data_IF_914508931802
#
_entry.id   IF_914508931802
#
_cell.length_a   1.000
_cell.length_b   1.000
_cell.length_c   1.000
_cell.angle_alpha   90.00
_cell.angle_beta   90.00
_cell.angle_gamma   90.00
#
_symmetry.space_group_name_H-M   'P 1'
#
loop_
_entity.id
_entity.type
_entity.pdbx_description
1 polymer ?
#
# COMPACT_ATOMS: atom_id res chain seq x y z
N UNK A 1 -31.94 31.78 -10.61
CA UNK A 1 -31.23 31.72 -11.37
C UNK A 1 -30.01 31.12 -10.74
N UNK A 2 -29.26 30.53 -11.70
CA UNK A 2 -28.18 30.21 -11.18
C UNK A 2 -26.67 30.77 -10.64
N UNK A 3 -27.41 32.03 -11.17
CA UNK A 3 -26.30 32.90 -11.59
C UNK A 3 -25.85 34.10 -10.96
N UNK A 4 -24.98 34.32 -10.50
CA UNK A 4 -24.34 35.48 -9.72
C UNK A 4 -24.91 36.90 -9.97
N UNK A 5 -25.38 37.40 -9.37
CA UNK A 5 -25.59 39.24 -10.02
C UNK A 5 -25.07 40.09 -9.32
N UNK A 6 -24.55 40.55 -9.98
CA UNK A 6 -23.44 42.17 -9.76
C UNK A 6 -24.36 43.09 -9.97
N UNK A 7 -24.02 44.13 -8.80
CA UNK A 7 -24.56 45.60 -8.77
C UNK A 7 -23.33 46.35 -8.84
N UNK A 8 -23.35 47.51 -9.50
CA UNK A 8 -22.58 48.71 -9.82
C UNK A 8 -22.73 49.53 -8.52
N UNK A 9 -21.35 49.40 -7.77
CA UNK A 9 -20.85 50.51 -6.68
C UNK A 9 -20.27 51.47 -6.94
N UNK A 10 -20.46 52.71 -6.31
CA UNK A 10 -18.81 53.41 -6.21
C UNK A 10 -17.75 53.37 -5.64
N UNK A 11 -16.92 53.28 -6.60
CA UNK A 11 -15.76 53.08 -6.77
C UNK A 11 -14.65 53.32 -5.30
N UNK A 12 -15.72 54.52 -4.73
CA UNK A 12 -14.62 55.53 -3.06
C UNK A 12 -15.28 54.27 -2.18
N UNK A 13 -17.26 54.83 -2.47
CA UNK A 13 -17.85 54.97 -1.35
C UNK A 13 -18.85 53.52 -1.13
N UNK A 14 -19.01 52.57 -2.28
CA UNK A 14 -19.43 51.57 -2.01
C UNK A 14 -20.82 51.31 -2.42
N UNK A 15 -21.23 52.36 -2.12
CA UNK A 15 -22.94 53.10 -2.46
C UNK A 15 -23.44 52.56 -3.38
N UNK A 16 -25.02 52.69 -3.55
CA UNK A 16 -25.08 52.05 -5.13
C UNK A 16 -25.33 53.55 -6.58
N UNK A 17 -24.56 53.25 -7.37
CA UNK A 17 -24.83 54.05 -8.39
C UNK A 17 -26.09 54.45 -8.98
N UNK A 18 -26.86 55.54 -9.12
CA UNK A 18 -27.95 55.44 -9.32
C UNK A 18 -28.86 55.03 -10.72
N UNK A 19 -27.98 54.67 -11.48
CA UNK A 19 -28.52 53.41 -12.90
C UNK A 19 -28.75 51.60 -12.49
N UNK A 20 -28.19 51.76 -10.87
CA UNK A 20 -27.73 49.71 -10.93
C UNK A 20 -29.19 49.75 -10.32
N UNK A 21 -29.07 48.34 -10.36
CA UNK A 21 -30.49 47.62 -10.08
C UNK A 21 -30.64 47.27 -8.47
N UNK A 22 -31.23 46.91 -7.61
CA UNK A 22 -31.06 47.20 -6.05
C UNK A 22 -32.03 45.92 -5.68
N UNK A 23 -31.71 45.17 -4.74
CA UNK A 23 -32.50 44.24 -4.18
C UNK A 23 -32.37 43.31 -3.15
N UNK A 24 -32.75 42.07 -3.01
CA UNK A 24 -32.42 41.13 -2.10
C UNK A 24 -31.62 39.93 -3.05
N UNK A 25 -32.19 40.27 -4.42
CA UNK A 25 -31.64 39.42 -5.22
C UNK A 25 -30.30 39.72 -5.44
N UNK A 26 -29.85 40.50 -5.31
CA UNK A 26 -28.42 41.27 -5.80
C UNK A 26 -27.55 40.34 -4.79
N UNK A 27 -26.23 39.83 -5.15
CA UNK A 27 -25.36 38.45 -5.12
C UNK A 27 -24.23 39.60 -3.91
N UNK A 28 -23.92 40.50 -5.16
CA UNK A 28 -22.22 40.78 -4.86
C UNK A 28 -22.30 42.43 -5.80
N UNK A 29 -21.39 43.21 -5.57
CA UNK A 29 -21.27 44.89 -6.29
C UNK A 29 -19.58 44.36 -6.66
N UNK A 30 -19.65 45.10 -7.68
CA UNK A 30 -18.02 45.50 -7.98
C UNK A 30 -18.23 47.20 -8.38
N UNK A 31 -16.94 48.00 -8.65
CA UNK A 31 -16.89 49.24 -9.26
C UNK A 31 -17.42 49.15 -10.34
N UNK A 32 -18.71 50.39 -10.39
CA UNK A 32 -19.39 50.39 -11.57
C UNK A 32 -19.24 51.66 -12.27
N UNK A 33 -17.92 52.81 -11.88
CA UNK A 33 -17.45 53.58 -12.49
C UNK A 33 -16.02 53.68 -12.00
N UNK A 34 -15.27 54.82 -12.72
CA UNK A 34 -14.00 55.07 -12.64
C UNK A 34 -13.41 53.79 -12.77
N UNK A 35 -13.31 52.96 -13.86
CA UNK A 35 -12.37 51.67 -14.61
C UNK A 35 -11.64 51.91 -15.61
N UNK A 36 -10.09 51.84 -15.11
CA UNK A 36 -9.53 51.96 -16.33
C UNK A 36 -9.12 50.39 -16.66
N UNK A 37 -9.85 50.34 -18.32
CA UNK A 37 -9.57 48.96 -19.05
C UNK A 37 -9.04 48.91 -20.25
N UNK A 38 -9.14 47.79 -21.39
CA UNK A 38 -8.45 48.20 -22.65
C UNK A 38 -9.33 48.82 -23.73
N UNK A 39 -9.86 48.96 -24.86
CA UNK A 39 -10.15 49.48 -25.43
C UNK A 39 -11.75 50.63 -25.58
N UNK A 40 -12.52 50.54 -25.64
CA UNK A 40 -13.21 51.58 -25.52
C UNK A 40 -13.28 53.24 -26.47
N UNK A 41 -13.25 54.32 -26.08
CA UNK A 41 -12.81 55.73 -26.59
C UNK A 41 -11.15 55.67 -26.81
N UNK A 42 -10.48 55.05 -26.05
CA UNK A 42 -9.27 55.21 -26.27
C UNK A 42 -8.64 56.77 -25.66
N UNK A 43 -8.95 57.34 -24.57
CA UNK A 43 -8.68 58.38 -23.86
C UNK A 43 -7.53 58.44 -23.36
N UNK A 44 -6.71 57.55 -23.15
CA UNK A 44 -5.62 57.52 -22.31
C UNK A 44 -4.27 57.50 -23.36
N UNK A 45 -4.80 57.06 -24.38
CA UNK A 45 -3.30 57.33 -25.27
C UNK A 45 -3.15 58.62 -26.03
N UNK A 46 -3.92 59.72 -25.54
CA UNK A 46 -4.39 60.89 -26.40
C UNK A 46 -5.72 60.52 -27.33
N UNK A 47 -5.92 61.31 -28.66
CA UNK A 47 -6.95 61.68 -29.49
C UNK A 47 -7.16 60.31 -29.93
N UNK A 48 -7.95 59.86 -29.25
CA UNK A 48 -8.27 58.19 -29.49
C UNK A 48 -8.00 57.50 -30.83
N UNK A 49 -7.04 56.96 -30.42
CA UNK A 49 -6.00 56.33 -31.64
C UNK A 49 -7.31 55.60 -32.78
N UNK A 50 -6.96 55.56 -33.76
CA UNK A 50 -7.68 54.62 -34.55
C UNK A 50 -7.55 53.19 -34.55
N UNK A 51 -6.66 53.27 -34.28
CA UNK A 51 -6.40 51.29 -33.74
C UNK A 51 -6.55 50.82 -32.69
N UNK A 52 -7.44 50.15 -32.90
CA UNK A 52 -8.38 49.35 -31.56
C UNK A 52 -7.21 48.81 -30.66
N UNK A 53 -6.25 47.79 -31.12
CA UNK A 53 -5.29 47.35 -30.39
C UNK A 53 -4.46 47.76 -29.13
N UNK A 54 -4.16 49.18 -29.48
CA UNK A 54 -3.59 49.91 -28.62
C UNK A 54 -4.54 50.83 -27.44
N UNK A 55 -6.26 50.52 -27.39
CA UNK A 55 -6.79 51.70 -26.68
C UNK A 55 -6.73 51.26 -25.37
N UNK A 56 -6.76 52.21 -24.51
CA UNK A 56 -7.54 52.12 -22.94
C UNK A 56 -8.18 53.40 -22.66
N UNK A 57 -9.24 53.22 -21.50
CA UNK A 57 -9.69 54.12 -21.65
C UNK A 57 -10.03 54.20 -19.93
N UNK A 58 -10.02 55.30 -19.43
CA UNK A 58 -10.44 55.53 -17.70
C UNK A 58 -11.48 55.90 -17.55
N UNK A 59 -12.57 55.57 -18.15
CA UNK A 59 -14.20 56.14 -17.80
C UNK A 59 -15.22 54.97 -18.13
N UNK A 60 -14.78 53.57 -18.03
CA UNK A 60 -15.56 52.30 -18.30
C UNK A 60 -16.04 52.00 -17.08
N UNK A 61 -17.77 52.53 -17.32
CA UNK A 61 -18.70 52.89 -16.12
C UNK A 61 -19.98 51.44 -16.33
N UNK A 62 -20.81 51.55 -15.45
CA UNK A 62 -21.84 50.44 -15.54
C UNK A 62 -21.68 48.88 -14.81
N UNK A 63 -22.88 48.15 -14.58
CA UNK A 63 -22.64 46.67 -14.74
C UNK A 63 -21.91 45.94 -15.17
N UNK A 64 -21.67 46.33 -16.67
CA UNK A 64 -20.54 45.77 -17.61
C UNK A 64 -19.39 45.59 -16.95
N UNK A 65 -19.06 47.00 -16.07
CA UNK A 65 -17.55 47.13 -15.22
C UNK A 65 -17.41 46.35 -14.22
N UNK A 66 -19.01 46.33 -13.54
CA UNK A 66 -18.53 45.60 -12.27
C UNK A 66 -18.34 44.26 -12.28
N UNK A 67 -19.14 43.21 -13.26
CA UNK A 67 -19.49 42.31 -13.38
C UNK A 67 -18.18 41.69 -13.47
N UNK A 68 -17.04 41.95 -14.20
CA UNK A 68 -15.81 41.22 -14.39
C UNK A 68 -14.65 41.13 -13.29
N UNK A 69 -15.35 42.12 -12.62
CA UNK A 69 -14.71 42.23 -11.23
C UNK A 69 -14.79 41.19 -9.82
N UNK A 70 -16.09 40.85 -10.37
CA UNK A 70 -16.83 39.22 -9.33
C UNK A 70 -16.37 38.45 -10.11
N UNK A 71 -16.84 38.11 -11.23
CA UNK A 71 -16.05 37.39 -12.35
C UNK A 71 -14.15 37.19 -11.96
N UNK A 72 -13.55 38.01 -11.85
CA UNK A 72 -12.02 37.34 -11.79
C UNK A 72 -11.67 36.72 -9.83
N UNK A 73 -12.68 37.94 -9.19
CA UNK A 73 -12.88 37.49 -7.92
C UNK A 73 -12.90 35.89 -7.67
N UNK A 74 -14.16 35.52 -8.28
CA UNK A 74 -14.60 34.08 -8.39
C UNK A 74 -13.39 33.07 -9.29
N UNK A 75 -12.87 33.84 -10.30
CA UNK A 75 -11.77 33.07 -10.90
C UNK A 75 -10.63 32.25 -10.14
N UNK A 76 -10.27 33.74 -9.38
CA UNK A 76 -8.90 33.96 -8.26
C UNK A 76 -9.04 32.60 -7.19
N UNK A 77 -10.51 32.57 -6.74
CA UNK A 77 -10.90 31.86 -5.72
C UNK A 77 -10.32 30.16 -6.13
N UNK A 78 -11.20 30.34 -7.13
CA UNK A 78 -10.91 28.62 -8.03
C UNK A 78 -9.51 28.33 -8.16
N UNK A 79 -8.95 29.51 -8.88
CA UNK A 79 -7.34 28.95 -9.09
C UNK A 79 -6.44 29.37 -7.67
N UNK A 80 -7.06 29.51 -6.93
CA UNK A 80 -6.15 29.46 -5.56
C UNK A 80 -6.76 27.96 -5.04
N UNK A 81 -7.90 27.01 -5.06
CA UNK A 81 -8.19 25.84 -4.40
C UNK A 81 -7.69 24.90 -5.56
N UNK A 82 -7.54 25.34 -6.79
CA UNK A 82 -6.55 24.30 -7.84
C UNK A 82 -5.19 23.95 -7.23
N UNK A 83 -4.89 24.88 -7.49
CA UNK A 83 -3.42 25.00 -6.70
C UNK A 83 -3.24 24.60 -5.47
N UNK A 84 -3.87 24.61 -4.29
CA UNK A 84 -4.03 23.90 -3.12
C UNK A 84 -4.63 22.12 -3.48
N UNK A 85 -4.84 21.69 -4.84
CA UNK A 85 -5.25 20.63 -4.55
C UNK A 85 -6.50 20.34 -4.74
N UNK A 86 -7.44 21.21 -4.41
CA UNK A 86 -8.75 21.11 -4.27
C UNK A 86 -9.61 21.38 -5.16
N UNK A 87 -10.96 20.43 -5.20
CA UNK A 87 -11.43 20.60 -5.91
C UNK A 87 -12.78 21.71 -6.19
N UNK A 88 -13.11 22.27 -7.31
CA UNK A 88 -13.92 23.25 -7.58
C UNK A 88 -15.24 23.41 -6.24
N UNK A 89 -15.51 24.64 -6.09
CA UNK A 89 -16.87 24.48 -5.15
C UNK A 89 -17.82 25.10 -5.96
N UNK A 90 -19.13 24.49 -5.11
CA UNK A 90 -20.39 24.86 -6.10
C UNK A 90 -20.56 26.41 -6.67
N UNK A 91 -21.46 26.73 -7.40
CA UNK A 91 -21.99 28.18 -7.69
C UNK A 91 -22.45 29.09 -6.08
N UNK A 92 -22.86 28.32 -5.60
CA UNK A 92 -24.29 28.64 -4.06
C UNK A 92 -22.92 28.43 -3.05
N UNK A 93 -21.68 27.41 -3.06
CA UNK A 93 -20.64 27.71 -2.04
C UNK A 93 -19.98 28.83 -2.67
N UNK A 94 -19.66 29.27 -3.57
CA UNK A 94 -18.74 30.15 -4.21
C UNK A 94 -19.66 32.06 -4.10
N UNK A 95 -21.12 31.36 -3.75
CA UNK A 95 -21.82 33.15 -3.37
C UNK A 95 -21.96 33.09 -1.99
N UNK A 96 -22.09 32.51 -1.36
CA UNK A 96 -22.07 32.04 0.20
C UNK A 96 -21.07 32.55 0.83
N UNK A 97 -19.34 31.83 -0.06
CA UNK A 97 -18.17 32.44 0.40
C UNK A 97 -17.91 34.18 0.19
N UNK A 98 -17.82 34.73 -0.63
CA UNK A 98 -17.95 35.39 -1.60
C UNK A 98 -19.15 37.39 -0.62
N UNK A 99 -19.86 36.70 -0.18
CA UNK A 99 -21.00 37.22 0.67
C UNK A 99 -20.94 37.42 1.92
N UNK A 100 -20.20 36.14 2.24
CA UNK A 100 -19.66 36.09 3.55
C UNK A 100 -18.24 36.77 3.98
N UNK A 101 -17.62 36.86 3.39
CA UNK A 101 -16.60 37.46 3.30
C UNK A 101 -16.18 38.64 3.12
N UNK A 102 -16.93 39.24 1.66
CA UNK A 102 -16.37 40.65 1.02
C UNK A 102 -16.66 41.67 1.93
N UNK A 103 -16.29 42.63 1.27
CA UNK A 103 -16.30 44.53 2.23
C UNK A 103 -17.90 45.20 1.63
N UNK A 104 -19.01 45.00 3.55
CA UNK A 104 -19.85 44.91 3.62
C UNK A 104 -20.36 45.92 2.80
N UNK A 105 -21.61 46.35 2.57
CA UNK A 105 -21.89 47.12 1.56
C UNK A 105 -22.16 48.17 2.32
N UNK A 106 -22.03 49.60 2.59
CA UNK A 106 -22.23 50.31 3.30
C UNK A 106 -24.44 51.36 3.16
N UNK A 107 -24.60 51.45 4.32
CA UNK A 107 -26.19 51.68 4.17
C UNK A 107 -27.40 51.15 3.10
N UNK A 108 -26.88 49.55 3.10
CA UNK A 108 -27.68 49.16 2.16
C UNK A 108 -29.61 49.34 1.91
N UNK A 109 -29.71 50.41 3.40
CA UNK A 109 -31.47 51.22 3.09
C UNK A 109 -31.71 51.87 1.80
N UNK A 110 -31.03 52.23 0.99
CA UNK A 110 -30.59 53.06 0.01
C UNK A 110 -30.29 52.29 -1.35
N UNK A 111 -30.50 51.10 -0.99
CA UNK A 111 -30.06 50.06 -2.35
C UNK A 111 -29.60 49.28 -1.93
N UNK A 112 -29.97 47.93 -1.84
CA UNK A 112 -28.80 46.78 -1.89
C UNK A 112 -28.40 45.80 -2.44
N UNK A 113 -27.43 46.24 -3.09
CA UNK A 113 -26.41 45.37 -4.19
C UNK A 113 -25.31 44.94 -3.49
N UNK A 114 -25.42 43.95 -2.86
CA UNK A 114 -24.57 43.27 -1.94
C UNK A 114 -23.20 43.54 -1.56
N UNK A 115 -22.19 42.73 -1.07
CA UNK A 115 -20.96 43.32 -0.57
C UNK A 115 -19.68 43.09 -1.93
N UNK A 116 -18.57 44.03 -1.50
CA UNK A 116 -17.74 43.68 -2.87
C UNK A 116 -16.94 42.75 -2.14
N UNK A 117 -16.30 41.74 -3.30
CA UNK A 117 -15.34 40.45 -2.85
C UNK A 117 -14.02 40.97 -1.92
N UNK A 118 -13.65 40.10 -1.60
CA UNK A 118 -12.77 40.40 -0.73
C UNK A 118 -12.03 38.97 -0.97
N UNK A 119 -10.92 38.63 -1.88
CA UNK A 119 -10.76 37.70 -2.31
C UNK A 119 -9.22 37.07 -1.19
N UNK A 120 -9.05 37.70 -0.32
CA UNK A 120 -7.85 37.39 0.55
C UNK A 120 -8.47 37.17 2.22
N UNK A 121 -9.80 37.69 2.38
CA UNK A 121 -10.64 37.06 3.42
C UNK A 121 -11.46 35.68 2.89
N UNK A 122 -11.52 35.71 1.50
CA UNK A 122 -12.24 33.84 1.14
C UNK A 122 -11.09 32.71 1.13
N UNK A 123 -9.91 33.59 0.96
CA UNK A 123 -8.49 32.80 1.17
C UNK A 123 -8.59 31.90 2.54
N UNK A 124 -9.17 32.61 3.35
CA UNK A 124 -8.13 32.87 4.74
C UNK A 124 -9.92 31.89 5.35
N UNK A 125 -10.92 32.22 5.01
CA UNK A 125 -11.98 31.07 4.91
C UNK A 125 -11.86 29.90 4.40
N UNK A 126 -11.22 29.32 3.21
CA UNK A 126 -11.06 28.06 2.62
C UNK A 126 -10.33 27.73 3.62
N UNK A 127 -8.78 27.93 3.54
CA UNK A 127 -8.10 27.59 4.77
C UNK A 127 -7.89 27.24 5.96
N UNK A 128 -9.11 28.34 6.70
CA UNK A 128 -9.28 27.67 8.08
C UNK A 128 -10.36 26.30 7.92
N UNK A 129 -10.88 26.40 6.89
CA UNK A 129 -11.95 25.08 5.95
C UNK A 129 -11.28 24.06 5.88
N UNK A 130 -10.17 23.35 5.95
CA UNK A 130 -9.50 22.70 5.24
C UNK A 130 -9.87 21.31 6.42
N UNK A 131 -9.87 20.05 5.64
CA UNK A 131 -10.33 19.37 6.52
C UNK A 131 -9.20 18.61 7.08
N UNK A 132 -8.55 17.60 7.98
CA UNK A 132 -7.47 16.79 8.55
C UNK A 132 -7.55 15.19 8.73
N UNK A 133 -6.97 14.92 7.91
CA UNK A 133 -6.92 13.41 8.55
C UNK A 133 -5.65 12.45 8.93
N UNK A 134 -5.78 11.74 9.42
CA UNK A 134 -4.08 11.05 10.54
C UNK A 134 -4.54 9.82 10.32
N UNK A 135 -3.98 8.70 10.26
CA UNK A 135 -3.81 7.08 10.37
C UNK A 135 -3.24 7.10 11.61
N UNK A 136 -3.63 6.93 13.17
CA UNK A 136 -3.03 6.63 14.13
C UNK A 136 -2.38 5.69 14.27
N UNK A 137 -3.19 4.12 13.24
CA UNK A 137 -2.94 2.95 13.52
C UNK A 137 -3.10 2.37 11.93
N UNK A 138 -2.49 1.74 11.12
CA UNK A 138 -0.90 1.42 11.83
C UNK A 138 -0.34 2.20 11.35
N UNK A 139 1.12 2.04 11.73
CA UNK A 139 2.37 2.71 12.04
C UNK A 139 2.57 2.77 10.08
N UNK A 140 3.43 3.81 9.82
CA UNK A 140 3.69 3.69 8.11
C UNK A 140 5.26 2.83 8.31
N UNK A 141 4.96 1.75 7.43
CA UNK A 141 6.15 0.78 6.86
C UNK A 141 5.86 -0.59 8.11
N UNK A 142 4.84 -0.54 9.27
CA UNK A 142 4.67 -1.61 10.08
C UNK A 142 4.77 -3.00 9.18
N UNK A 143 4.76 -4.20 10.27
CA UNK A 143 4.48 -5.42 9.23
C UNK A 143 4.01 -5.95 10.56
N UNK A 144 3.12 -6.85 9.71
CA UNK A 144 1.87 -7.80 10.60
C UNK A 144 2.22 -9.36 10.04
N UNK A 145 1.41 -10.59 10.85
CA UNK A 145 1.51 -11.63 10.37
C UNK A 145 -0.08 -11.86 9.43
N UNK A 146 0.46 -12.74 9.18
CA UNK A 146 -0.85 -13.34 8.01
C UNK A 146 -2.18 -13.72 9.21
N UNK A 147 -3.59 -13.55 8.82
CA UNK A 147 -4.48 -13.34 9.67
C UNK A 147 -4.34 -13.07 10.75
N UNK A 148 -3.56 -11.75 11.53
CA UNK A 148 -3.45 -11.37 12.49
C UNK A 148 -4.41 -9.92 12.81
N UNK A 149 -5.45 -10.05 13.83
CA UNK A 149 -6.19 -9.21 14.61
C UNK A 149 -5.78 -7.73 14.35
N UNK A 150 -5.82 -6.80 13.76
CA UNK A 150 -5.17 -5.61 13.67
C UNK A 150 -6.45 -4.59 13.61
N UNK A 151 -6.78 -3.38 14.04
CA UNK A 151 -7.60 -2.50 13.58
C UNK A 151 -6.88 -1.22 13.24
N UNK A 152 -7.75 -0.45 12.10
CA UNK A 152 -7.74 0.72 11.42
C UNK A 152 -8.01 1.74 12.83
N UNK A 153 -7.09 2.44 12.99
CA UNK A 153 -7.21 4.00 13.96
C UNK A 153 -7.24 5.30 12.84
N UNK A 154 -7.95 5.88 12.97
CA UNK A 154 -7.86 7.34 12.50
C UNK A 154 -8.40 8.24 12.64
N UNK A 155 -8.30 9.48 12.62
CA UNK A 155 -8.79 10.72 13.08
C UNK A 155 -8.76 11.39 11.91
N UNK A 156 -10.36 11.95 11.31
CA UNK A 156 -10.47 13.05 10.87
C UNK A 156 -11.32 14.12 11.88
N UNK A 157 -11.09 15.23 10.63
CA UNK A 157 -11.86 16.58 11.46
C UNK A 157 -12.23 17.23 10.27
N UNK A 158 -13.41 17.83 10.38
CA UNK A 158 -13.80 18.50 8.81
C UNK A 158 -13.34 20.43 8.85
N UNK A 159 -12.50 20.61 9.96
CA UNK A 159 -11.92 21.66 9.75
C UNK A 159 -12.75 22.95 9.84
N UNK A 160 -13.60 23.47 10.64
CA UNK A 160 -14.52 24.35 10.65
C UNK A 160 -15.87 23.72 10.55
N UNK A 161 -16.26 23.58 8.87
CA UNK A 161 -17.80 23.10 8.15
C UNK A 161 -18.00 21.29 8.69
N UNK A 162 -19.02 20.71 9.00
CA UNK A 162 -18.84 19.42 9.43
C UNK A 162 -18.51 18.88 7.91
N UNK A 163 -17.81 17.76 8.87
CA UNK A 163 -17.05 16.44 8.16
C UNK A 163 -18.54 15.39 7.19
N UNK A 164 -17.95 15.02 6.23
CA UNK A 164 -19.29 14.73 5.01
C UNK A 164 -19.14 13.13 4.83
N UNK A 165 -17.51 12.96 5.37
CA UNK A 165 -16.99 11.49 5.07
C UNK A 165 -15.93 11.46 5.41
N UNK A 166 -15.39 10.48 6.14
CA UNK A 166 -13.81 9.83 6.19
C UNK A 166 -13.56 8.60 6.07
N UNK A 167 -13.20 7.89 5.12
CA UNK A 167 -12.69 6.58 4.11
C UNK A 167 -11.80 6.16 4.18
N UNK A 168 -11.07 5.05 4.19
CA UNK A 168 -9.47 4.71 3.72
C UNK A 168 -9.81 3.54 2.28
N UNK A 169 -9.40 3.41 1.69
CA UNK A 169 -9.14 2.83 0.71
C UNK A 169 -7.80 1.62 0.95
N UNK A 170 -8.05 0.42 1.19
CA UNK A 170 -6.85 -0.21 0.93
C UNK A 170 -6.39 -1.00 -0.20
N UNK A 171 -4.84 -0.48 -0.75
CA UNK A 171 -4.86 -1.29 -1.87
C UNK A 171 -3.53 -2.57 -1.63
N UNK A 172 -4.09 -3.47 -1.72
CA UNK A 172 -3.93 -4.78 -1.58
C UNK A 172 -3.34 -5.82 -2.68
N UNK A 173 -3.11 -6.68 -2.69
CA UNK A 173 -2.64 -7.19 -3.50
C UNK A 173 -3.69 -8.36 -4.44
N UNK A 174 -4.60 -7.92 -4.01
CA UNK A 174 -6.77 -9.10 -4.36
C UNK A 174 -6.88 -7.86 -5.03
N UNK A 175 -6.43 -6.37 -5.05
CA UNK A 175 -7.52 -5.34 -5.01
C UNK A 175 -7.79 -4.31 -4.02
N UNK A 176 -8.51 -3.75 -4.38
CA UNK A 176 -9.18 -2.31 -3.34
C UNK A 176 -10.31 -3.03 -2.57
N UNK A 177 -9.81 -2.47 -0.80
CA UNK A 177 -11.20 -3.06 -0.03
C UNK A 177 -11.26 -0.98 0.67
N UNK A 178 -12.44 -1.20 0.88
CA UNK A 178 -12.79 0.56 1.28
C UNK A 178 -13.47 -0.13 2.89
N UNK A 179 -12.61 0.75 3.71
CA UNK A 179 -12.33 0.74 5.57
C UNK A 179 -12.55 1.68 6.31
N UNK A 180 -13.50 2.18 6.97
CA UNK A 180 -13.75 2.95 8.13
C UNK A 180 -13.37 2.73 9.98
N UNK A 181 -12.86 3.53 10.54
CA UNK A 181 -12.76 3.38 11.64
C UNK A 181 -13.30 1.77 12.37
N UNK A 182 -11.96 1.64 12.96
CA UNK A 182 -11.99 0.83 14.05
C UNK A 182 -12.14 -0.86 13.20
N UNK A 183 -12.38 -0.82 11.71
CA UNK A 183 -12.56 -2.01 10.56
C UNK A 183 -11.13 -2.62 10.98
N UNK A 184 -11.37 -4.16 10.73
CA UNK A 184 -10.03 -4.74 10.74
C UNK A 184 -9.25 -4.60 9.51
N UNK A 185 -8.11 -4.20 9.60
CA UNK A 185 -6.84 -4.23 8.43
C UNK A 185 -6.99 -5.79 7.45
N UNK A 186 -6.87 -5.22 6.34
CA UNK A 186 -6.62 -6.71 5.31
C UNK A 186 -5.39 -7.39 5.67
N UNK A 187 -5.58 -8.21 6.44
CA UNK A 187 -4.31 -9.13 6.78
C UNK A 187 -3.98 -10.38 6.29
N UNK A 188 -5.27 -10.69 5.39
CA UNK A 188 -5.64 -12.82 4.82
C UNK A 188 -5.29 -12.61 3.70
N UNK A 189 -4.35 -11.74 3.37
CA UNK A 189 -3.62 -11.55 2.23
C UNK A 189 -2.20 -11.39 1.81
N UNK A 190 -1.29 -11.63 1.75
CA UNK A 190 0.28 -11.39 1.80
C UNK A 190 0.77 -10.78 0.85
N UNK A 191 1.28 -9.53 1.43
CA UNK A 191 2.57 -8.60 0.64
C UNK A 191 2.23 -6.95 1.03
N UNK A 192 2.25 -6.01 0.33
CA UNK A 192 2.73 -4.90 0.55
C UNK A 192 0.62 -4.14 0.56
N UNK A 193 0.51 -3.56 1.24
CA UNK A 193 -0.74 -2.46 1.39
C UNK A 193 -0.46 -1.39 1.76
N UNK A 194 -1.56 -0.17 0.65
CA UNK A 194 -1.36 0.62 0.85
C UNK A 194 -2.47 1.27 1.29
N UNK A 195 -2.91 1.89 2.37
CA UNK A 195 -4.48 2.60 3.04
C UNK A 195 -3.76 4.14 2.15
N UNK A 196 -4.80 4.48 1.70
CA UNK A 196 -4.90 6.28 1.73
C UNK A 196 -6.91 6.11 2.53
N UNK A 197 -6.21 7.16 3.23
CA UNK A 197 -7.36 8.02 4.09
C UNK A 197 -7.59 9.06 2.63
N UNK A 198 -8.90 9.09 3.26
CA UNK A 198 -9.12 10.69 2.37
C UNK A 198 -10.81 11.48 3.33
N UNK A 199 -10.63 12.55 3.92
CA UNK A 199 -11.74 13.46 4.65
C UNK A 199 -12.08 14.36 3.57
N UNK A 200 -13.42 14.42 3.85
CA UNK A 200 -14.38 15.16 2.71
C UNK A 200 -15.12 15.92 3.90
N UNK A 201 -15.08 17.44 3.94
CA UNK A 201 -15.70 18.19 4.26
C UNK A 201 -17.10 18.56 3.62
N UNK A 202 -18.35 19.33 4.26
CA UNK A 202 -19.38 19.64 3.53
C UNK A 202 -19.41 21.04 2.17
N UNK A 203 -18.46 21.49 2.46
CA UNK A 203 -17.89 22.27 1.35
C UNK A 203 -17.17 21.61 -0.40
N UNK A 204 -16.81 20.14 0.14
CA UNK A 204 -16.42 19.14 -1.01
C UNK A 204 -14.52 19.64 -0.74
N UNK A 205 -14.67 19.82 0.39
CA UNK A 205 -12.90 20.11 0.40
C UNK A 205 -12.44 18.95 0.89
N UNK A 206 -11.44 18.07 0.51
CA UNK A 206 -10.55 17.25 1.00
C UNK A 206 -8.99 16.98 1.41
N UNK A 207 -8.63 16.30 2.11
CA UNK A 207 -7.50 15.95 2.89
C UNK A 207 -7.67 14.34 2.77
N UNK A 208 -6.05 14.24 2.51
CA UNK A 208 -5.82 13.04 2.39
C UNK A 208 -4.56 12.63 3.04
N UNK A 209 -4.46 10.86 3.75
CA UNK A 209 -3.25 10.42 4.35
C UNK A 209 -2.54 9.20 3.85
N UNK A 210 -1.38 8.65 3.93
CA UNK A 210 -1.20 7.26 3.12
C UNK A 210 -0.25 6.83 3.99
N UNK A 211 -0.26 5.34 4.56
CA UNK A 211 0.21 4.76 5.40
C UNK A 211 0.35 3.45 4.74
N UNK A 212 2.07 2.75 4.33
CA UNK A 212 1.64 1.25 3.61
C UNK A 212 1.92 0.51 5.15
N UNK A 213 1.95 -1.01 4.71
CA UNK A 213 2.31 -1.93 5.39
C UNK A 213 2.62 -3.30 4.79
N UNK A 214 3.36 -4.15 5.21
CA UNK A 214 3.22 -5.46 4.92
C UNK A 214 3.06 -6.56 6.02
N UNK A 215 1.76 -7.39 5.04
CA UNK A 215 1.16 -8.96 5.50
C UNK A 215 2.37 -9.70 5.22
N UNK A 216 2.79 -10.16 6.29
CA UNK A 216 3.79 -11.45 5.49
C UNK A 216 3.83 -12.01 7.01
N UNK A 217 4.18 -13.01 6.49
CA UNK A 217 4.20 -14.21 7.72
C UNK A 217 5.18 -13.84 9.11
N UNK A 218 4.97 -12.97 9.56
CA UNK A 218 6.48 -12.51 10.17
C UNK A 218 6.84 -13.58 11.48
N UNK A 219 8.27 -13.61 11.59
CA UNK A 219 8.85 -14.97 11.93
C UNK A 219 10.01 -14.80 12.57
N UNK A 220 10.68 -13.43 12.38
CA UNK A 220 12.42 -13.26 12.91
C UNK A 220 12.57 -12.79 13.88
N UNK A 221 12.21 -12.71 15.11
CA UNK A 221 13.66 -12.72 16.24
C UNK A 221 14.96 -14.07 16.02
N UNK A 222 14.65 -15.11 15.40
CA UNK A 222 15.78 -16.46 14.94
C UNK A 222 15.86 -16.71 13.34
N UNK A 223 15.22 -16.02 12.23
CA UNK A 223 15.67 -16.15 11.29
C UNK A 223 16.05 -17.59 10.31
N UNK A 224 16.19 -18.34 10.70
CA UNK A 224 16.88 -19.80 10.79
C UNK A 224 15.90 -21.24 10.99
N UNK A 225 15.52 -21.96 10.29
CA UNK A 225 15.26 -22.85 10.84
C UNK A 225 15.57 -24.15 10.45
N UNK A 226 15.92 -25.32 11.03
CA UNK A 226 16.49 -26.58 10.58
C UNK A 226 15.53 -27.50 10.56
N UNK A 227 14.92 -27.98 9.29
CA UNK A 227 13.57 -28.95 9.27
C UNK A 227 14.47 -30.52 9.12
N UNK A 228 15.37 -30.66 9.32
CA UNK A 228 15.96 -32.57 9.20
C UNK A 228 16.93 -32.45 9.09
N UNK A 229 17.68 -33.31 9.57
CA UNK A 229 18.95 -34.21 9.69
C UNK A 229 19.16 -35.50 9.22
N UNK A 230 19.03 -35.56 8.43
CA UNK A 230 19.29 -37.20 7.52
C UNK A 230 20.80 -37.99 7.83
N UNK A 231 20.39 -39.08 8.30
CA UNK A 231 22.17 -40.31 8.66
C UNK A 231 22.24 -40.70 6.73
N UNK A 232 22.85 -40.35 5.99
CA UNK A 232 23.25 -41.15 5.31
C UNK A 232 24.88 -41.59 4.88
N UNK A 233 24.86 -42.61 5.44
CA UNK A 233 26.00 -43.61 5.34
C UNK A 233 27.14 -42.70 6.19
N UNK A 234 28.47 -42.30 5.81
CA UNK A 234 29.52 -42.01 5.94
C UNK A 234 29.09 -40.07 6.10
N UNK A 235 27.98 -39.39 5.49
CA UNK A 235 27.30 -37.86 5.49
C UNK A 235 25.77 -37.84 6.55
N UNK A 236 25.97 -36.83 6.60
CA UNK A 236 24.51 -36.42 7.20
C UNK A 236 24.07 -34.79 6.59
N UNK A 237 23.04 -35.53 5.89
CA UNK A 237 22.46 -34.16 4.72
C UNK A 237 21.37 -33.16 5.90
N UNK A 238 21.66 -32.14 6.09
CA UNK A 238 20.73 -31.03 6.58
C UNK A 238 19.85 -29.88 5.46
N UNK A 239 18.28 -30.16 6.15
CA UNK A 239 17.47 -29.29 4.89
C UNK A 239 16.94 -28.38 6.27
N UNK A 240 17.23 -27.64 5.54
CA UNK A 240 16.12 -25.87 6.52
C UNK A 240 16.05 -25.10 5.81
N UNK A 241 15.55 -23.95 6.29
CA UNK A 241 15.08 -22.83 5.61
C UNK A 241 15.60 -21.37 6.23
N UNK A 242 15.35 -20.48 5.55
CA UNK A 242 16.26 -19.57 5.94
C UNK A 242 15.10 -18.65 5.58
N UNK A 243 14.78 -17.02 6.20
CA UNK A 243 14.84 -15.78 5.38
C UNK A 243 15.07 -15.63 3.97
N UNK A 244 14.15 -15.56 3.14
CA UNK A 244 14.39 -14.87 1.78
C UNK A 244 16.02 -13.84 1.53
N UNK A 245 15.16 -13.31 2.80
CA UNK A 245 16.33 -11.50 2.17
C UNK A 245 17.40 -11.93 2.63
N UNK A 246 17.94 -12.98 3.53
CA UNK A 246 19.19 -13.13 3.71
C UNK A 246 19.73 -14.43 2.64
N UNK A 247 19.18 -14.32 1.52
CA UNK A 247 19.70 -14.68 -0.11
C UNK A 247 21.14 -14.39 -0.18
N UNK A 248 22.41 -15.44 -0.74
CA UNK A 248 23.58 -15.73 -0.65
C UNK A 248 24.26 -15.12 0.51
N UNK A 249 23.51 -15.04 1.61
CA UNK A 249 24.24 -15.13 3.38
C UNK A 249 24.71 -16.07 3.17
N UNK A 250 26.40 -16.71 3.86
CA UNK A 250 26.68 -18.08 4.19
C UNK A 250 25.99 -18.44 5.71
N UNK A 251 25.17 -19.91 5.32
CA UNK A 251 24.61 -20.63 6.83
C UNK A 251 26.30 -21.32 7.38
N UNK A 252 26.13 -21.14 8.43
CA UNK A 252 27.36 -21.80 9.21
C UNK A 252 26.30 -23.81 9.35
N UNK A 253 27.14 -24.78 9.40
CA UNK A 253 26.62 -25.98 10.11
C UNK A 253 27.17 -26.47 11.30
N UNK A 254 26.65 -26.12 12.47
CA UNK A 254 27.42 -26.39 13.47
C UNK A 254 26.88 -28.06 14.10
N UNK A 255 28.63 -28.51 14.56
CA UNK A 255 28.13 -30.29 15.02
C UNK A 255 28.40 -29.79 16.92
N UNK A 256 27.67 -29.69 17.63
CA UNK A 256 28.06 -29.70 19.35
C UNK A 256 28.63 -28.61 19.09
N UNK A 257 28.16 -27.10 18.47
CA UNK A 257 28.51 -25.97 18.78
C UNK A 257 29.86 -25.48 17.56
N UNK A 258 30.81 -26.47 17.39
CA UNK A 258 31.64 -26.72 16.42
C UNK A 258 31.41 -26.35 14.89
N UNK A 259 31.70 -25.43 13.93
CA UNK A 259 31.24 -25.43 12.09
C UNK A 259 32.21 -26.87 11.91
N UNK A 260 31.50 -27.66 10.71
CA UNK A 260 31.74 -28.95 10.52
C UNK A 260 31.33 -28.33 8.44
N UNK A 261 30.90 -27.13 8.55
CA UNK A 261 30.46 -27.21 6.85
C UNK A 261 29.76 -25.62 6.55
N UNK A 262 29.32 -25.25 5.97
CA UNK A 262 28.69 -24.28 5.47
C UNK A 262 28.22 -23.86 3.75
N UNK A 263 26.91 -23.73 3.81
CA UNK A 263 26.92 -23.41 2.33
C UNK A 263 25.75 -22.08 2.13
N UNK A 264 25.79 -21.45 1.02
CA UNK A 264 25.30 -20.23 0.51
C UNK A 264 23.23 -20.46 0.88
N UNK A 265 22.66 -19.65 1.09
CA UNK A 265 21.48 -19.58 1.47
C UNK A 265 21.02 -19.16 -0.14
N UNK A 266 20.10 -20.12 -0.38
CA UNK A 266 19.41 -19.62 -1.91
C UNK A 266 17.95 -18.42 -2.29
N UNK A 267 18.17 -18.05 -2.73
CA UNK A 267 17.25 -17.14 -3.75
C UNK A 267 15.94 -17.67 -3.03
N UNK A 268 15.04 -18.94 -2.67
CA UNK A 268 14.15 -19.21 -1.97
C UNK A 268 14.27 -19.14 -0.75
N UNK A 269 15.59 -18.83 -0.18
CA UNK A 269 15.57 -19.35 1.39
C UNK A 269 15.85 -20.31 1.59
N UNK A 270 15.85 -21.67 0.69
CA UNK A 270 16.31 -23.09 1.45
C UNK A 270 17.86 -23.36 1.84
N UNK A 271 17.75 -24.09 2.34
CA UNK A 271 19.10 -24.65 2.35
C UNK A 271 19.24 -26.09 2.76
N UNK A 272 20.18 -26.55 1.69
CA UNK A 272 20.45 -28.08 1.26
C UNK A 272 21.48 -28.55 1.72
N UNK A 273 22.43 -29.11 2.46
CA UNK A 273 23.85 -29.12 2.94
C UNK A 273 23.86 -30.33 3.68
N UNK A 274 25.65 -31.19 2.68
CA UNK A 274 25.74 -32.58 3.45
C UNK A 274 27.03 -32.18 4.16
N UNK A 275 27.13 -32.76 5.27
CA UNK A 275 28.36 -32.61 6.11
C UNK A 275 28.97 -33.98 6.53
N UNK A 276 30.00 -34.52 6.90
CA UNK A 276 30.85 -35.64 7.19
C UNK A 276 30.34 -35.69 8.33
N UNK A 277 29.61 -37.43 8.04
CA UNK A 277 29.22 -37.72 9.41
C UNK A 277 30.32 -38.58 10.79
N UNK A 278 29.97 -37.88 12.08
CA UNK A 278 31.18 -39.01 12.88
C UNK A 278 31.61 -40.24 12.35
N UNK A 279 33.29 -40.13 12.68
CA UNK A 279 33.88 -41.88 12.40
C UNK A 279 32.71 -42.69 13.50
N UNK A 280 33.31 -42.75 14.77
CA UNK A 280 32.65 -43.61 15.82
C UNK A 280 31.05 -43.31 15.84
N UNK A 281 30.57 -44.88 16.11
CA UNK A 281 28.93 -45.10 16.56
C UNK A 281 28.33 -44.43 17.66
N UNK A 282 29.34 -44.21 18.96
CA UNK A 282 29.11 -43.14 20.01
C UNK A 282 29.13 -41.77 19.74
N UNK A 283 29.89 -40.98 18.82
CA UNK A 283 29.98 -39.96 18.43
C UNK A 283 28.45 -39.43 17.82
N UNK A 284 28.00 -40.75 16.57
CA UNK A 284 26.95 -40.33 15.81
C UNK A 284 25.83 -40.73 16.60
N UNK A 285 25.14 -40.97 17.53
CA UNK A 285 24.29 -40.86 18.32
C UNK A 285 24.00 -39.85 19.46
N UNK A 286 25.16 -38.84 19.48
CA UNK A 286 25.28 -37.92 20.48
C UNK A 286 25.26 -36.54 19.71
N UNK A 287 25.65 -36.41 18.65
CA UNK A 287 26.04 -35.66 17.87
C UNK A 287 24.54 -34.81 17.18
N UNK A 288 24.61 -33.29 17.84
CA UNK A 288 23.62 -32.39 17.45
C UNK A 288 24.49 -31.65 16.27
N UNK A 289 23.39 -31.18 15.71
CA UNK A 289 23.28 -30.31 14.36
C UNK A 289 22.55 -28.98 14.55
N UNK A 290 23.16 -28.24 14.29
CA UNK A 290 22.60 -26.88 13.99
C UNK A 290 22.95 -26.05 12.99
N UNK A 291 21.85 -25.17 12.45
CA UNK A 291 22.61 -23.73 11.80
C UNK A 291 22.53 -22.49 12.04
N UNK A 292 23.65 -21.87 11.44
CA UNK A 292 23.67 -20.34 12.25
C UNK A 292 23.85 -19.09 10.78
N UNK A 293 23.55 -18.48 10.58
CA UNK A 293 22.95 -17.56 9.87
C UNK A 293 23.23 -16.39 10.68
N UNK A 294 24.36 -15.14 9.91
CA UNK A 294 24.53 -14.04 10.69
C UNK A 294 24.25 -14.14 12.66
N UNK A 295 23.61 -13.61 13.09
CA UNK A 295 23.09 -13.73 14.42
C UNK A 295 21.89 -14.78 14.96
N UNK A 296 21.08 -15.48 14.03
CA UNK A 296 20.01 -16.05 14.24
C UNK A 296 20.97 -17.83 14.34
N UNK A 297 19.79 -18.54 14.60
CA UNK A 297 20.39 -20.00 14.98
C UNK A 297 18.80 -20.68 14.75
N UNK A 298 19.06 -22.03 14.62
CA UNK A 298 18.34 -22.89 14.56
C UNK A 298 17.99 -23.62 15.92
N UNK A 299 17.36 -24.19 16.61
CA UNK A 299 17.31 -25.29 17.05
C UNK A 299 17.97 -26.36 16.82
N UNK A 300 18.83 -27.22 17.80
CA UNK A 300 19.78 -28.41 17.61
C UNK A 300 18.91 -29.80 17.61
N UNK A 301 19.58 -30.16 16.50
CA UNK A 301 18.66 -31.36 15.94
C UNK A 301 19.54 -32.72 15.89
N UNK A 302 19.41 -33.80 16.35
CA UNK A 302 19.96 -35.55 16.32
C UNK A 302 19.81 -35.81 14.61
N UNK A 303 20.85 -36.22 14.38
CA UNK A 303 20.25 -36.92 12.88
C UNK A 303 19.75 -38.15 13.10
N UNK A 304 18.67 -38.37 12.28
CA UNK A 304 17.32 -39.59 12.29
C UNK A 304 17.79 -40.27 11.22
N UNK A 305 17.61 -41.77 11.18
CA UNK A 305 17.12 -42.51 10.00
C UNK A 305 15.52 -43.03 9.95
N UNK A 306 14.74 -42.24 10.86
CA UNK A 306 13.40 -42.63 11.04
C UNK A 306 12.73 -42.52 9.74
N UNK A 307 12.74 -41.37 8.39
CA UNK A 307 12.69 -41.33 7.59
C UNK A 307 13.59 -41.18 6.39
N UNK A 308 13.94 -41.60 5.06
CA UNK A 308 14.33 -41.75 4.12
C UNK A 308 13.96 -41.93 2.69
N UNK A 309 14.69 -40.09 2.52
CA UNK A 309 13.79 -39.85 0.93
C UNK A 309 14.10 -41.05 0.05
N UNK A 310 13.38 -41.72 -1.06
CA UNK A 310 14.13 -42.31 -1.96
C UNK A 310 14.27 -41.89 -3.20
N UNK A 311 12.95 -40.62 -3.46
CA UNK A 311 13.22 -39.82 -4.80
C UNK A 311 12.15 -38.67 -4.30
N UNK A 312 13.05 -37.33 -5.15
CA UNK A 312 12.03 -36.20 -5.40
C UNK A 312 11.44 -35.99 -6.74
N UNK A 313 10.31 -35.78 -7.76
CA UNK A 313 9.89 -35.33 -8.91
C UNK A 313 9.99 -34.28 -8.90
N UNK A 314 9.93 -32.92 -9.46
CA UNK A 314 9.72 -31.55 -9.31
C UNK A 314 8.19 -31.68 -10.18
N UNK A 315 6.97 -31.40 -10.13
CA UNK A 315 5.99 -30.57 -10.81
C UNK A 315 5.75 -29.48 -10.72
N UNK A 316 5.13 -28.95 -11.93
CA UNK A 316 4.65 -27.76 -12.05
C UNK A 316 4.03 -26.38 -10.81
N UNK A 317 3.04 -27.41 -9.61
CA UNK A 317 2.88 -26.56 -8.93
C UNK A 317 3.39 -27.20 -7.71
N UNK A 318 3.67 -28.40 -7.65
CA UNK A 318 4.01 -29.40 -6.74
C UNK A 318 5.41 -30.02 -7.01
N UNK A 319 5.84 -30.77 -5.42
CA UNK A 319 7.30 -32.07 -5.74
C UNK A 319 6.24 -33.25 -4.98
N UNK A 320 6.38 -34.16 -6.05
CA UNK A 320 6.38 -35.29 -5.23
C UNK A 320 7.26 -36.27 -5.04
N UNK A 321 7.44 -36.55 -3.72
CA UNK A 321 7.98 -37.09 -2.85
C UNK A 321 7.81 -38.29 -2.75
N UNK A 322 8.51 -39.54 -2.88
CA UNK A 322 8.85 -40.66 -2.35
C UNK A 322 9.32 -40.98 -0.94
N UNK A 323 9.13 -41.60 -0.43
CA UNK A 323 9.96 -41.74 1.05
C UNK A 323 9.60 -43.03 1.66
N UNK A 324 11.07 -43.42 2.59
CA UNK A 324 10.42 -44.44 3.23
C UNK A 324 10.50 -44.63 4.97
N UNK A 325 9.03 -44.78 5.70
CA UNK A 325 9.31 -44.81 6.85
C UNK A 325 9.97 -46.50 7.93
N UNK A 326 11.18 -45.91 8.54
CA UNK A 326 11.52 -47.12 9.14
C UNK A 326 10.60 -47.35 10.17
N UNK A 327 11.02 -48.87 10.54
CA UNK A 327 10.03 -49.86 11.40
C UNK A 327 8.88 -50.02 10.93
N UNK A 328 7.84 -49.54 9.90
CA UNK A 328 7.25 -50.58 9.61
C UNK A 328 7.44 -51.89 8.93
N UNK A 329 5.88 -52.57 9.90
CA UNK A 329 5.29 -54.15 9.06
C UNK A 329 4.16 -54.18 8.80
N UNK A 330 3.14 -53.49 8.82
CA UNK A 330 2.04 -53.58 7.42
C UNK A 330 1.77 -52.38 7.31
N UNK A 331 0.32 -52.60 6.27
CA UNK A 331 0.05 -51.68 5.62
C UNK A 331 -0.71 -50.62 6.19
N UNK A 332 -0.53 -49.79 5.95
CA UNK A 332 -1.43 -48.57 6.91
C UNK A 332 -1.73 -47.10 6.33
N UNK A 333 -1.61 -45.98 7.26
CA UNK A 333 -1.91 -44.76 6.98
C UNK A 333 -0.98 -43.98 8.32
N UNK A 334 -0.81 -42.63 7.62
CA UNK A 334 0.14 -41.81 8.74
C UNK A 334 -0.37 -40.42 8.55
N UNK A 335 -0.30 -39.55 9.41
CA UNK A 335 -0.76 -38.18 9.46
C UNK A 335 0.62 -37.27 9.04
N UNK A 336 0.33 -36.86 7.91
CA UNK A 336 1.63 -35.65 7.89
C UNK A 336 1.27 -34.30 7.61
N UNK A 337 1.61 -33.85 8.85
CA UNK A 337 1.51 -32.50 9.36
C UNK A 337 2.24 -31.52 7.94
N UNK A 338 1.96 -30.51 8.07
CA UNK A 338 2.23 -29.06 7.19
C UNK A 338 2.41 -28.21 8.35
N UNK A 339 3.58 -27.97 8.38
CA UNK A 339 4.29 -26.86 8.87
C UNK A 339 4.63 -25.45 8.70
N UNK A 340 3.73 -24.51 8.28
CA UNK A 340 4.63 -23.01 7.36
C UNK A 340 5.54 -22.87 8.85
N UNK A 341 6.29 -22.44 7.81
CA UNK A 341 7.63 -21.73 8.44
C UNK A 341 7.49 -20.32 9.20
N UNK A 342 6.92 -19.47 8.62
CA UNK A 342 6.23 -18.64 8.46
C UNK A 342 4.67 -18.26 8.10
N UNK A 343 3.65 -17.84 9.30
CA UNK A 343 2.45 -17.80 9.44
C UNK A 343 1.22 -18.78 8.66
N UNK A 344 0.42 -18.61 8.99
CA UNK A 344 -1.40 -19.83 8.73
C UNK A 344 -0.88 -20.88 9.27
N UNK A 345 -2.41 -21.60 9.28
CA UNK A 345 -2.67 -23.10 9.96
C UNK A 345 -2.18 -23.69 9.59
N UNK A 346 -1.09 -24.68 10.41
CA UNK A 346 -0.57 -26.32 10.00
C UNK A 346 -2.02 -27.48 9.29
N UNK A 347 -1.51 -27.81 8.38
CA UNK A 347 -2.83 -28.76 7.70
C UNK A 347 -2.25 -30.28 7.76
N UNK A 348 -3.44 -30.73 8.14
CA UNK A 348 -3.05 -32.68 8.31
C UNK A 348 -3.55 -33.21 6.75
N UNK A 349 -2.87 -34.12 6.55
CA UNK A 349 -3.16 -34.76 5.69
C UNK A 349 -2.96 -36.70 5.65
N UNK A 350 -3.92 -37.59 5.61
CA UNK A 350 -3.43 -38.90 5.62
C UNK A 350 -2.51 -39.37 4.61
N UNK A 351 -1.68 -39.83 4.46
CA UNK A 351 -0.69 -40.73 3.06
C UNK A 351 -0.89 -41.95 3.79
N UNK A 352 -0.99 -42.59 3.18
CA UNK A 352 -1.26 -43.93 2.21
C UNK A 352 0.60 -44.81 2.70
N UNK A 353 0.47 -45.78 3.36
CA UNK A 353 2.23 -46.65 3.38
C UNK A 353 1.95 -48.00 3.15
N UNK A 354 2.82 -48.72 2.40
CA UNK A 354 2.71 -49.75 2.42
C UNK A 354 3.41 -50.76 3.15
N UNK A 355 3.25 -52.36 2.92
CA UNK A 355 4.04 -53.25 4.59
C UNK A 355 5.47 -52.91 4.60
N UNK A 356 6.16 -52.11 3.70
CA UNK A 356 7.63 -51.79 3.92
C UNK A 356 7.98 -50.25 4.44
N UNK A 357 7.14 -49.66 4.58
CA UNK A 357 6.54 -48.46 4.86
C UNK A 357 6.85 -47.28 3.77
N UNK A 358 6.76 -47.32 2.89
CA UNK A 358 7.01 -46.85 1.71
C UNK A 358 6.15 -45.85 1.55
N UNK A 359 6.00 -44.57 1.30
CA UNK A 359 4.90 -43.60 1.06
C UNK A 359 4.83 -42.94 -0.05
N UNK A 360 4.18 -42.35 -1.07
CA UNK A 360 4.38 -41.27 -1.65
C UNK A 360 3.09 -40.43 -1.34
N UNK A 361 3.79 -38.97 -1.50
CA UNK A 361 2.77 -37.71 -1.02
C UNK A 361 3.55 -36.76 -2.26
N UNK A 362 2.01 -35.98 -2.24
CA UNK A 362 2.18 -34.46 -3.60
C UNK A 362 2.20 -33.41 -2.47
N UNK A 363 3.34 -32.73 -2.07
CA UNK A 363 3.64 -31.34 -1.45
C UNK A 363 3.51 -30.39 -2.35
N UNK A 364 2.19 -29.51 -2.70
CA UNK A 364 2.06 -28.23 -3.22
C UNK A 364 2.54 -27.19 -2.67
N UNK A 365 3.09 -26.18 -3.73
CA UNK A 365 3.17 -25.11 -3.12
C UNK A 365 2.49 -24.61 -2.27
N UNK A 366 2.78 -23.17 -1.07
CA UNK A 366 1.50 -22.65 -0.45
C UNK A 366 2.28 -21.23 -0.27
N UNK A 367 1.22 -20.56 0.42
CA UNK A 367 1.89 -18.94 0.14
C UNK A 367 2.69 -18.66 1.73
N UNK A 368 3.38 -19.68 2.21
CA UNK A 368 4.80 -20.01 3.39
C UNK A 368 5.21 -20.64 2.86
N UNK A 369 6.30 -20.99 2.96
CA UNK A 369 7.55 -21.99 2.78
C UNK A 369 6.90 -22.86 3.78
N UNK A 370 7.07 -24.33 3.77
CA UNK A 370 6.79 -25.25 4.81
C UNK A 370 7.58 -26.30 5.07
N UNK A 371 7.80 -26.70 6.43
CA UNK A 371 8.51 -28.12 6.78
C UNK A 371 7.49 -28.93 6.86
N UNK A 372 7.24 -30.43 6.66
CA UNK A 372 6.31 -31.71 7.33
C UNK A 372 6.81 -32.59 8.31
N UNK A 373 6.53 -32.65 9.30
CA UNK A 373 6.30 -33.43 10.20
C UNK A 373 5.19 -34.70 10.85
N UNK A 374 5.68 -36.02 11.07
CA UNK A 374 5.06 -37.35 11.41
C UNK A 374 5.30 -37.37 12.61
N UNK A 375 3.87 -37.67 12.88
CA UNK A 375 4.26 -38.50 14.19
C UNK A 375 4.10 -40.06 14.39
N UNK A 376 5.24 -40.61 15.15
CA UNK A 376 5.65 -41.52 15.39
C UNK A 376 6.10 -41.88 16.74
N UNK A 377 5.30 -43.37 17.43
CA UNK A 377 6.08 -43.74 18.54
C UNK A 377 5.28 -42.65 19.24
N UNK A 378 4.68 -41.61 19.86
CA UNK A 378 5.11 -40.53 20.33
C UNK A 378 6.21 -38.97 19.92
N UNK A 379 6.77 -39.38 19.03
CA UNK A 379 8.00 -38.91 18.70
C UNK A 379 7.76 -38.34 17.09
N UNK A 380 7.87 -36.55 17.27
CA UNK A 380 8.11 -35.83 15.59
C UNK A 380 8.77 -36.79 14.94
N UNK A 381 9.24 -37.09 13.74
CA UNK A 381 9.82 -37.04 12.72
C UNK A 381 9.72 -36.39 12.12
N UNK A 382 10.56 -35.54 11.44
CA UNK A 382 10.58 -34.29 10.09
C UNK A 382 10.88 -34.97 8.76
N UNK A 383 9.96 -35.16 7.95
CA UNK A 383 10.41 -35.64 6.48
C UNK A 383 11.37 -34.66 5.92
N UNK A 384 12.29 -35.22 5.31
CA UNK A 384 13.71 -34.06 4.98
C UNK A 384 13.30 -33.30 3.65
N UNK A 385 12.44 -32.30 3.50
CA UNK A 385 11.90 -31.88 2.72
C UNK A 385 11.58 -30.74 3.10
N UNK A 386 12.27 -29.48 2.20
CA UNK A 386 11.22 -27.83 2.95
C UNK A 386 10.72 -26.95 1.26
N UNK A 387 9.54 -26.93 1.70
CA UNK A 387 8.81 -26.81 0.40
C UNK A 387 8.98 -25.12 0.60
N UNK A 388 9.43 -24.19 -0.37
CA UNK A 388 9.39 -22.91 -0.87
C UNK A 388 8.04 -22.13 -0.60
N UNK A 389 7.53 -21.22 -0.20
CA UNK A 389 6.43 -20.15 -0.61
C UNK A 389 6.12 -20.28 -2.52
N UNK A 390 4.74 -20.40 -2.67
CA UNK A 390 4.93 -20.26 -4.49
C UNK A 390 4.98 -18.91 -4.58
N UNK A 391 6.39 -18.51 -5.16
CA UNK A 391 6.98 -17.57 -6.19
C UNK A 391 6.95 -17.69 -7.48
N UNK A 392 6.09 -17.11 -8.55
CA UNK A 392 6.65 -17.16 -9.75
C UNK A 392 7.48 -17.67 -10.04
N UNK A 393 8.31 -18.56 -10.59
CA UNK A 393 9.30 -18.53 -11.44
C UNK A 393 8.81 -18.06 -12.78
N UNK A 394 9.42 -16.39 -12.55
CA UNK A 394 10.03 -16.09 -13.73
C UNK A 394 10.79 -16.72 -14.16
N UNK A 395 10.83 -16.80 -15.33
CA UNK A 395 11.56 -17.10 -16.41
C UNK A 395 13.04 -17.87 -16.04
N UNK A 396 13.02 -19.59 -15.93
CA UNK A 396 14.38 -19.97 -16.65
C UNK A 396 13.91 -21.07 -17.48
N UNK A 397 13.34 -20.61 -19.14
CA UNK A 397 12.93 -21.42 -20.11
C UNK A 397 13.75 -21.16 -21.15
N UNK A 398 14.43 -19.78 -21.14
CA UNK A 398 15.10 -19.16 -22.18
C UNK A 398 16.23 -19.87 -22.97
N UNK A 399 16.95 -20.95 -21.63
CA UNK A 399 18.08 -21.83 -22.35
C UNK A 399 18.16 -22.60 -22.75
N UNK A 400 16.76 -23.19 -23.28
CA UNK A 400 16.47 -24.15 -24.44
C UNK A 400 15.84 -24.31 -26.21
N UNK A 401 16.46 -22.67 -26.41
CA UNK A 401 16.64 -22.71 -27.86
C UNK A 401 17.74 -22.83 -28.38
N UNK A 402 18.57 -23.92 -28.72
CA UNK A 402 19.66 -23.66 -29.82
C UNK A 402 19.55 -22.75 -30.86
N UNK A 403 20.35 -21.76 -30.89
CA UNK A 403 20.73 -21.03 -32.24
C UNK A 403 20.42 -21.84 -33.32
N UNK A 404 19.35 -21.48 -34.35
CA UNK A 404 19.07 -22.63 -35.68
C UNK A 404 20.95 -22.18 -35.98
N UNK A 405 21.33 -23.12 -37.17
CA UNK A 405 22.61 -22.81 -37.92
C UNK A 405 22.01 -22.35 -38.98
N UNK A 406 22.64 -21.02 -39.59
CA UNK A 406 22.80 -20.66 -40.93
C UNK A 406 22.83 -21.79 -41.82
N UNK A 407 22.09 -22.52 -42.53
CA UNK A 407 22.44 -23.30 -43.20
C UNK A 407 22.56 -21.99 -44.85
N UNK A 408 23.85 -21.99 -45.67
CA UNK A 408 24.09 -21.95 -46.79
C UNK A 408 22.60 -21.65 -47.90
N UNK A 409 22.80 -20.44 -48.28
CA UNK A 409 22.57 -20.28 -49.64
C UNK A 409 23.31 -21.02 -50.70
N UNK A 410 23.01 -22.06 -51.41
CA UNK A 410 23.27 -22.28 -53.00
C UNK A 410 22.30 -23.44 -53.32
#
# INVERSE_FOLDING_TARGET
SDAILVGAGDSVTHAPLWFTSHGSRLDLQGYGNNIVTTGSVGDLQGAGPNERDIRYTNSFDGTSGAGPIVTSAVASVLSYLKAIGQPPITGDQMVSLLRGTGTPQPSPGSGQIGPLPDVQSAIGVIDDSLPSVSIGGPADQSSFDFDSDQSLDLDCRGGGPELESCLVVDHGPSGDASLVQGDQLPTDQPGTHTLTATAVNALGLTATSTVSYEVGPGCHSSGTRLASVESRGSRVRLSGAVDPSLAGATAKVLRNGRKVGSKKVATDGIIEVSVAAPRSKKARKTARYSLKVGSSSSKRMRASSAIRVLFRKPLPAAEQVRARLSGIRRKGSLTLKSVPLCGGSPSNRKVRHNRRGIFTVRLGFGPATQIFEIRKRGRRVYLPVVMPAARFVLADRASRLRPANPGRVR
#
